data_IF_507686661121
#
_entry.id   IF_507686661121
#
_cell.length_a   1.000
_cell.length_b   1.000
_cell.length_c   1.000
_cell.angle_alpha   90.00
_cell.angle_beta   90.00
_cell.angle_gamma   90.00
#
_symmetry.space_group_name_H-M   'P 1'
#
loop_
_entity.id
_entity.type
_entity.pdbx_description
1 polymer ?
#
# COMPACT_ATOMS: atom_id res chain seq x y z
N UNK A 1 11.04 17.92 -28.97
CA UNK A 1 10.23 17.64 -28.40
C UNK A 1 9.23 18.94 -27.73
N UNK A 2 8.38 19.39 -28.01
CA UNK A 2 8.02 20.23 -26.77
C UNK A 2 7.50 19.51 -25.54
N UNK A 3 6.67 18.37 -25.85
CA UNK A 3 5.99 17.88 -23.91
C UNK A 3 7.42 16.71 -23.56
N UNK A 4 7.34 16.68 -21.96
CA UNK A 4 8.13 15.73 -21.91
C UNK A 4 7.16 15.17 -20.26
N UNK A 5 7.56 13.97 -20.24
CA UNK A 5 7.03 13.39 -18.58
C UNK A 5 7.25 13.99 -17.75
N UNK A 6 6.49 14.28 -16.50
CA UNK A 6 6.84 15.11 -15.62
C UNK A 6 8.30 14.41 -14.68
N UNK A 7 8.64 15.30 -14.44
CA UNK A 7 10.28 15.47 -13.01
C UNK A 7 9.54 13.95 -11.94
N UNK A 8 10.30 12.88 -12.38
CA UNK A 8 9.89 11.76 -11.42
C UNK A 8 8.54 10.59 -11.60
N UNK A 9 8.30 11.24 -12.95
CA UNK A 9 6.83 10.22 -13.58
C UNK A 9 7.60 9.71 -14.43
N UNK A 10 7.92 8.42 -15.00
CA UNK A 10 8.48 8.13 -15.94
C UNK A 10 7.27 6.69 -16.63
N UNK A 11 7.76 7.16 -17.74
CA UNK A 11 7.00 6.29 -18.82
C UNK A 11 8.01 5.34 -18.67
N UNK A 12 6.93 3.75 -18.85
CA UNK A 12 7.71 2.37 -18.87
C UNK A 12 7.41 1.83 -20.06
N UNK A 13 8.19 1.50 -20.97
CA UNK A 13 8.22 1.26 -22.56
C UNK A 13 9.15 0.05 -22.46
N UNK A 14 9.02 -0.90 -23.21
CA UNK A 14 10.21 -1.59 -24.19
C UNK A 14 9.99 -2.93 -23.19
N UNK A 15 11.88 -3.46 -23.03
CA UNK A 15 11.65 -4.01 -21.69
C UNK A 15 11.50 -3.59 -20.29
N UNK A 16 11.74 -2.47 -20.11
CA UNK A 16 11.18 -2.05 -18.93
C UNK A 16 9.61 -2.33 -18.46
N UNK A 17 8.95 -2.26 -18.99
CA UNK A 17 7.12 -2.12 -19.45
C UNK A 17 7.26 -4.37 -19.19
N UNK A 18 7.84 -4.47 -19.79
CA UNK A 18 7.90 -6.72 -19.43
C UNK A 18 8.22 -7.11 -18.41
N UNK A 19 9.13 -6.41 -17.66
CA UNK A 19 10.09 -6.58 -16.41
C UNK A 19 8.98 -6.09 -14.98
N UNK A 20 8.23 -5.05 -15.43
CA UNK A 20 7.05 -4.83 -14.19
C UNK A 20 6.20 -6.14 -14.43
N UNK A 21 5.41 -6.13 -15.46
CA UNK A 21 4.66 -7.18 -15.87
C UNK A 21 5.01 -8.76 -15.40
N UNK A 22 6.48 -9.14 -15.45
CA UNK A 22 6.88 -9.86 -15.11
C UNK A 22 6.62 -10.22 -13.35
N UNK A 23 7.33 -9.10 -12.84
CA UNK A 23 7.05 -9.03 -11.53
C UNK A 23 5.94 -8.82 -11.07
N UNK A 24 5.02 -8.18 -11.51
CA UNK A 24 3.60 -8.14 -11.16
C UNK A 24 3.01 -9.29 -11.04
N UNK A 25 2.79 -10.10 -12.34
CA UNK A 25 2.79 -12.03 -12.69
C UNK A 25 2.60 -12.94 -11.68
N UNK A 26 4.46 -12.37 -11.12
CA UNK A 26 5.42 -13.56 -9.83
C UNK A 26 4.07 -12.83 -8.80
N UNK A 27 4.50 -11.74 -8.23
CA UNK A 27 3.57 -11.16 -7.20
C UNK A 27 1.99 -11.78 -6.97
N UNK A 28 1.48 -11.52 -8.19
CA UNK A 28 -0.12 -11.86 -8.28
C UNK A 28 -0.50 -13.52 -8.54
N UNK A 29 0.60 -14.46 -8.70
CA UNK A 29 0.12 -15.42 -8.46
C UNK A 29 0.18 -15.91 -7.28
N UNK A 30 1.44 -15.44 -6.49
CA UNK A 30 1.80 -16.02 -5.25
C UNK A 30 0.71 -15.30 -4.15
N UNK A 31 0.13 -14.15 -4.12
CA UNK A 31 -0.64 -13.80 -3.38
C UNK A 31 -1.96 -14.53 -3.29
N UNK A 32 -2.54 -14.70 -4.69
CA UNK A 32 -4.05 -15.75 -4.86
C UNK A 32 -3.64 -16.83 -4.15
N UNK A 33 -2.58 -17.94 -3.83
CA UNK A 33 -2.02 -18.77 -3.83
C UNK A 33 -1.81 -18.64 -1.83
N UNK A 34 -1.80 -17.67 -1.85
CA UNK A 34 -2.06 -17.39 -0.01
C UNK A 34 -3.93 -17.10 0.33
N UNK A 35 -4.37 -17.35 -0.63
CA UNK A 35 -6.02 -16.68 -0.39
C UNK A 35 -6.09 -15.86 -0.33
N UNK A 36 -5.73 -14.24 -0.67
CA UNK A 36 -5.84 -12.99 -0.51
C UNK A 36 -6.57 -12.58 -1.83
N UNK A 37 -7.51 -11.82 -1.65
CA UNK A 37 -8.64 -11.31 -2.73
C UNK A 37 -7.96 -10.12 -3.02
N UNK A 38 -8.28 -9.82 -4.41
CA UNK A 38 -8.03 -8.59 -4.96
C UNK A 38 -8.74 -6.88 -4.92
N UNK A 39 -8.50 -5.74 -4.83
CA UNK A 39 -8.80 -4.80 -4.33
C UNK A 39 -8.80 -3.99 -5.19
N UNK A 40 -9.38 -2.64 -5.27
CA UNK A 40 -8.86 -2.30 -6.51
C UNK A 40 -9.93 -0.53 -6.17
N UNK A 41 -8.94 0.28 -5.58
CA UNK A 41 -9.62 1.89 -5.00
C UNK A 41 -9.24 2.75 -6.13
N UNK A 42 -10.28 3.76 -6.31
CA UNK A 42 -9.54 5.32 -6.83
C UNK A 42 -8.20 5.76 -6.74
N UNK A 43 -7.83 6.41 -7.60
CA UNK A 43 -6.66 6.90 -7.69
C UNK A 43 -6.84 8.69 -7.09
N UNK A 44 -8.35 9.15 -6.69
CA UNK A 44 -7.98 10.21 -5.66
C UNK A 44 -9.24 9.96 -4.86
N UNK A 45 -9.20 10.39 -3.48
CA UNK A 45 -9.38 10.39 -2.83
C UNK A 45 -10.03 11.82 -1.64
N UNK A 46 -10.62 11.75 -0.89
CA UNK A 46 -11.05 13.20 -0.28
C UNK A 46 -9.58 13.33 0.70
N UNK A 47 -9.30 14.55 0.69
CA UNK A 47 -7.79 14.61 1.79
C UNK A 47 -7.76 14.39 3.15
N UNK A 48 -9.02 14.68 3.43
CA UNK A 48 -8.96 14.06 5.04
C UNK A 48 -9.17 12.47 5.40
N UNK A 49 -9.50 11.68 4.47
CA UNK A 49 -8.99 10.69 4.58
C UNK A 49 -7.50 10.02 4.74
N UNK A 50 -6.48 10.63 3.97
CA UNK A 50 -5.29 10.27 4.35
C UNK A 50 -4.55 11.14 5.25
N UNK A 51 -5.02 12.12 5.71
CA UNK A 51 -4.66 13.38 7.02
C UNK A 51 -5.49 12.38 8.19
N UNK A 52 -6.43 11.50 8.51
CA UNK A 52 -6.65 11.19 9.60
C UNK A 52 -5.59 9.34 9.26
N UNK A 53 -5.78 8.68 8.39
CA UNK A 53 -4.64 7.17 8.26
C UNK A 53 -3.36 7.84 8.48
N UNK A 54 -2.49 8.41 7.92
CA UNK A 54 -1.48 8.76 7.96
C UNK A 54 -0.91 9.27 9.02
N UNK A 55 -1.86 10.47 9.36
CA UNK A 55 -1.71 11.46 10.84
C UNK A 55 -0.88 12.41 10.11
N UNK A 56 -1.91 13.94 10.90
CA UNK A 56 -1.95 15.36 10.20
C UNK A 56 0.06 16.16 10.28
N UNK A 57 0.41 15.00 11.08
CA UNK A 57 1.50 15.77 11.68
C UNK A 57 3.04 15.13 10.66
N UNK A 58 2.83 14.72 9.62
CA UNK A 58 4.01 13.12 8.63
C UNK A 58 3.68 14.57 7.52
N UNK A 59 5.25 14.36 7.46
CA UNK A 59 5.68 14.75 6.15
C UNK A 59 4.78 14.98 4.72
N UNK A 60 4.41 13.31 4.68
CA UNK A 60 3.53 12.70 3.69
C UNK A 60 2.46 13.54 3.38
N UNK A 61 1.57 13.87 4.57
CA UNK A 61 0.42 14.55 4.42
C UNK A 61 0.50 16.51 4.49
N UNK A 62 2.07 16.65 4.41
CA UNK A 62 2.19 18.50 5.06
C UNK A 62 2.79 18.59 4.21
N UNK A 63 3.42 18.07 3.32
CA UNK A 63 4.65 18.31 1.98
C UNK A 63 4.47 17.59 0.71
N UNK A 64 3.70 16.45 0.82
CA UNK A 64 4.25 15.41 -0.09
C UNK A 64 2.67 14.85 -0.94
N UNK A 65 1.43 15.26 -0.40
CA UNK A 65 0.11 15.18 -1.18
C UNK A 65 0.18 15.99 -2.41
N UNK A 66 -0.28 15.33 -3.14
CA UNK A 66 -0.67 15.88 -4.39
C UNK A 66 -2.52 16.09 -4.39
N UNK A 67 -2.71 17.39 -3.83
CA UNK A 67 -3.63 17.61 -3.54
C UNK A 67 -4.30 18.99 -4.77
N UNK A 68 -5.61 19.12 -4.66
CA UNK A 68 -6.39 20.02 -5.50
C UNK A 68 -7.97 20.33 -5.18
N UNK A 69 -8.37 21.18 -5.36
CA UNK A 69 -10.32 21.71 -5.13
C UNK A 69 -10.87 21.21 -6.46
N UNK A 70 -11.63 20.26 -5.93
CA UNK A 70 -13.21 19.81 -7.04
C UNK A 70 -13.72 21.14 -7.30
N UNK A 71 -14.34 20.85 -7.99
CA UNK A 71 -15.60 22.39 -8.68
C UNK A 71 -16.27 22.62 -7.85
N UNK A 72 -16.54 21.90 -6.28
CA UNK A 72 -17.66 21.93 -5.43
C UNK A 72 -16.67 22.56 -4.38
N UNK A 73 -15.37 22.84 -4.52
CA UNK A 73 -14.23 23.25 -3.54
C UNK A 73 -13.86 22.03 -2.57
N UNK A 74 -14.12 20.99 -3.15
CA UNK A 74 -13.88 19.70 -2.16
C UNK A 74 -12.66 19.65 -2.23
N UNK A 75 -11.38 19.15 -1.25
CA UNK A 75 -10.50 18.91 -1.15
C UNK A 75 -9.98 17.37 -1.22
N UNK A 76 -9.36 17.32 -2.35
CA UNK A 76 -9.46 16.21 -3.03
C UNK A 76 -7.66 15.89 -3.21
N UNK A 77 -7.52 14.57 -3.22
CA UNK A 77 -5.94 14.11 -2.81
C UNK A 77 -5.55 12.75 -3.56
N UNK A 78 -4.31 12.57 -4.61
CA UNK A 78 -4.06 11.51 -5.26
C UNK A 78 -3.30 10.85 -4.37
N UNK A 79 -3.62 9.44 -4.15
CA UNK A 79 -3.19 8.36 -3.22
C UNK A 79 -1.78 8.36 -2.58
N UNK A 80 -1.38 9.04 -1.84
CA UNK A 80 0.54 8.28 -1.40
C UNK A 80 0.85 7.49 -1.22
N UNK A 81 -0.03 6.74 -0.99
CA UNK A 81 -0.17 4.78 -0.08
C UNK A 81 -1.49 4.20 -1.00
N UNK A 82 -1.57 2.92 -0.75
CA UNK A 82 -3.01 2.07 -0.83
C UNK A 82 -3.55 1.71 0.43
N UNK A 83 -3.07 2.13 1.54
CA UNK A 83 -4.16 1.22 3.04
C UNK A 83 -5.47 2.04 3.16
N UNK A 84 -4.81 3.33 3.24
CA UNK A 84 -6.05 4.04 3.84
C UNK A 84 -7.28 3.60 2.69
N UNK A 85 -7.02 3.82 1.66
CA UNK A 85 -8.09 3.71 0.40
C UNK A 85 -8.58 1.79 0.54
N UNK A 86 -8.28 0.77 0.82
CA UNK A 86 -8.33 -0.41 0.94
C UNK A 86 -9.12 -0.03 2.05
N UNK A 87 -8.85 0.46 3.38
CA UNK A 87 -9.76 -0.17 4.48
C UNK A 87 -10.83 0.77 4.31
N UNK A 88 -11.19 2.11 4.04
CA UNK A 88 -12.16 2.72 3.62
C UNK A 88 -13.34 2.16 2.69
N UNK A 89 -12.33 1.11 1.58
CA UNK A 89 -13.52 0.69 0.54
C UNK A 89 -13.88 -0.46 1.77
N UNK A 90 -12.90 -1.22 2.31
CA UNK A 90 -14.25 -2.42 3.14
C UNK A 90 -14.67 -2.12 4.16
N UNK A 91 -14.56 -0.93 4.96
CA UNK A 91 -15.83 -0.40 5.84
C UNK A 91 -16.82 0.04 5.24
N UNK A 92 -16.77 0.43 3.40
CA UNK A 92 -17.66 1.17 3.33
C UNK A 92 -18.95 0.35 2.00
N UNK A 93 -18.30 -1.06 2.32
CA UNK A 93 -18.84 -2.45 1.56
C UNK A 93 -19.46 -3.32 2.55
N UNK A 94 -18.80 -3.15 4.24
CA UNK A 94 -19.43 -3.91 5.18
C UNK A 94 -18.57 -5.17 4.82
N UNK A 95 -16.93 -5.11 4.50
CA UNK A 95 -16.62 -6.64 4.46
C UNK A 95 -15.63 -6.83 5.61
N UNK A 96 -15.40 -5.42 6.35
CA UNK A 96 -14.53 -5.69 7.68
C UNK A 96 -15.31 -6.54 8.89
N UNK A 97 -16.33 -6.99 8.87
CA UNK A 97 -16.74 -7.94 9.84
C UNK A 97 -16.53 -9.26 10.02
N UNK A 98 -16.39 -9.76 8.75
CA UNK A 98 -15.60 -11.22 9.22
C UNK A 98 -14.55 -11.98 9.17
N UNK A 99 -14.04 -10.76 8.87
CA UNK A 99 -12.37 -10.70 8.66
C UNK A 99 -12.09 -11.09 6.68
N UNK A 100 -11.17 -10.55 6.45
CA UNK A 100 -10.59 -10.48 5.65
C UNK A 100 -9.26 -10.11 5.13
N UNK A 101 -9.38 -11.05 4.19
CA UNK A 101 -7.22 -10.63 3.51
C UNK A 101 -7.60 -10.02 2.28
N UNK A 102 -6.88 -9.34 1.96
CA UNK A 102 -6.63 -8.41 0.75
C UNK A 102 -5.65 -7.75 0.16
N UNK A 103 -5.36 -8.39 -1.22
CA UNK A 103 -4.05 -7.55 -1.98
C UNK A 103 -4.69 -6.64 -2.71
N UNK A 104 -3.56 -5.48 -2.84
CA UNK A 104 -3.55 -4.22 -4.34
C UNK A 104 -2.73 -4.23 -5.11
N UNK A 105 -2.42 -3.83 -5.73
CA UNK A 105 -1.20 -3.27 -6.66
C UNK A 105 -1.88 -2.05 -7.15
N UNK A 106 -0.94 -1.25 -7.55
CA UNK A 106 -1.16 -0.05 -8.33
C UNK A 106 -0.08 1.50 -8.23
N UNK A 107 -0.17 2.28 -8.94
CA UNK A 107 0.44 3.70 -8.70
C UNK A 107 0.23 4.59 -7.89
N UNK A 108 0.87 4.92 -7.07
CA UNK A 108 1.29 6.13 -6.09
C UNK A 108 1.85 7.59 -6.35
N UNK A 109 1.28 8.47 -5.04
CA UNK A 109 1.93 9.54 -5.91
C UNK A 109 2.29 10.37 -5.17
N UNK A 110 3.57 10.52 -4.73
CA UNK A 110 4.24 11.68 -3.40
C UNK A 110 4.87 12.90 -3.85
N UNK A 111 4.59 14.07 -3.58
CA UNK A 111 5.93 15.02 -4.29
C UNK A 111 7.12 15.53 -3.83
N UNK A 112 8.02 14.08 -3.74
CA UNK A 112 9.08 13.87 -3.28
C UNK A 112 10.16 14.68 -4.27
N UNK A 113 11.35 14.85 -3.78
CA UNK A 113 12.73 15.24 -4.37
C UNK A 113 12.74 14.01 -5.52
N UNK A 114 12.73 13.98 -6.43
CA UNK A 114 13.33 12.75 -7.33
C UNK A 114 14.67 12.28 -7.27
N UNK A 115 14.83 10.75 -6.67
CA UNK A 115 16.26 10.31 -6.31
C UNK A 115 16.08 8.79 -7.01
N UNK A 116 17.38 8.13 -6.95
CA UNK A 116 17.64 7.13 -7.19
C UNK A 116 16.75 6.08 -6.25
N UNK A 117 16.05 5.36 -6.71
CA UNK A 117 14.58 4.61 -5.78
C UNK A 117 13.64 5.09 -5.38
N UNK A 118 13.85 7.04 -5.45
CA UNK A 118 12.27 7.31 -4.87
C UNK A 118 11.62 8.14 -6.53
N UNK A 119 10.74 8.10 -6.39
CA UNK A 119 9.64 8.72 -7.53
C UNK A 119 8.84 9.47 -7.04
N UNK A 120 7.94 10.42 -7.82
CA UNK A 120 7.09 10.90 -7.59
C UNK A 120 5.52 10.35 -7.97
N UNK A 121 5.73 9.24 -9.09
CA UNK A 121 5.02 8.20 -9.49
C UNK A 121 5.60 6.57 -9.21
N UNK A 122 5.04 5.80 -8.48
CA UNK A 122 5.95 4.68 -8.15
C UNK A 122 4.92 3.66 -8.08
N UNK A 123 4.86 2.46 -8.18
CA UNK A 123 4.15 1.41 -7.94
C UNK A 123 3.62 0.98 -6.72
N UNK A 124 2.54 0.37 -5.76
CA UNK A 124 2.70 -0.03 -4.78
C UNK A 124 2.38 -1.63 -4.67
N UNK A 125 2.65 -2.13 -4.18
CA UNK A 125 2.23 -3.70 -4.14
C UNK A 125 1.63 -3.61 -2.06
N UNK A 126 0.57 -4.07 -1.51
CA UNK A 126 -0.05 -4.74 -0.13
C UNK A 126 -0.80 -5.71 -0.38
N UNK A 127 -0.32 -6.00 1.05
CA UNK A 127 -1.46 -7.01 0.99
C UNK A 127 -2.15 -6.43 2.98
N UNK A 128 -3.51 -6.14 2.83
CA UNK A 128 -4.04 -6.12 4.13
C UNK A 128 -4.85 -7.13 4.87
N UNK A 129 -4.97 -7.66 6.51
CA UNK A 129 -5.46 -8.56 6.63
C UNK A 129 -6.41 -8.00 7.77
N UNK A 130 -7.91 -7.96 7.21
CA UNK A 130 -8.51 -7.35 9.04
C UNK A 130 -9.47 -8.73 9.82
N UNK A 131 -8.97 -8.51 10.89
CA UNK A 131 -9.78 -9.71 11.67
C UNK A 131 -10.27 -8.81 13.01
N UNK A 132 -11.30 -9.10 13.57
CA UNK A 132 -12.51 -8.54 14.33
C UNK A 132 -11.60 -8.61 15.85
N UNK A 133 -10.79 -7.96 16.39
CA UNK A 133 -9.91 -8.58 17.59
C UNK A 133 -11.09 -8.84 18.37
N UNK A 134 -11.72 -8.32 18.60
CA UNK A 134 -13.00 -8.79 20.24
C UNK A 134 -13.86 -10.04 19.99
N UNK A 135 -13.42 -10.38 18.89
CA UNK A 135 -14.12 -11.77 18.97
C UNK A 135 -13.20 -13.03 18.46
N UNK A 136 -11.81 -12.82 17.70
CA UNK A 136 -11.03 -13.58 17.51
C UNK A 136 -10.37 -14.03 18.62
N UNK A 137 -9.41 -15.32 18.97
CA UNK A 137 -8.66 -15.19 19.58
C UNK A 137 -7.32 -15.30 19.24
N UNK A 138 -6.06 -15.28 20.12
CA UNK A 138 -5.05 -15.00 20.49
C UNK A 138 -4.31 -15.26 19.22
N UNK A 139 -4.51 -16.63 18.84
CA UNK A 139 -4.35 -17.72 18.23
C UNK A 139 -3.82 -17.13 16.48
N UNK A 140 -5.87 -17.18 16.10
CA UNK A 140 -6.33 -16.43 15.21
C UNK A 140 -5.56 -15.21 15.04
N UNK A 141 -5.29 -13.87 16.05
CA UNK A 141 -4.58 -13.19 15.59
C UNK A 141 -3.18 -13.32 15.07
N UNK A 142 -1.99 -14.11 15.73
CA UNK A 142 -0.67 -14.74 15.85
C UNK A 142 -0.68 -15.13 13.88
N UNK A 143 -1.97 -16.28 14.32
CA UNK A 143 -2.20 -16.61 12.48
C UNK A 143 -1.76 -16.01 11.45
N UNK A 144 -3.00 -14.83 11.15
CA UNK A 144 -3.04 -13.66 10.68
C UNK A 144 -1.31 -13.18 10.26
N UNK A 145 -0.99 -12.52 11.42
CA UNK A 145 0.68 -12.24 11.56
C UNK A 145 1.37 -13.22 10.60
N UNK A 146 1.78 -14.03 10.80
CA UNK A 146 2.39 -15.18 10.25
C UNK A 146 1.99 -15.20 8.90
N UNK A 147 0.61 -15.60 8.38
CA UNK A 147 0.35 -15.38 7.32
C UNK A 147 0.94 -14.11 6.27
N UNK A 148 0.52 -12.88 6.68
CA UNK A 148 1.36 -11.72 5.97
C UNK A 148 2.98 -11.79 6.60
N UNK A 149 3.32 -12.21 7.18
CA UNK A 149 5.07 -12.21 7.32
C UNK A 149 5.50 -13.42 5.84
N UNK A 150 5.15 -14.66 6.12
CA UNK A 150 4.94 -15.86 5.34
C UNK A 150 5.02 -15.23 3.85
N UNK A 151 4.14 -14.68 3.72
CA UNK A 151 3.45 -13.87 2.25
C UNK A 151 4.70 -12.70 1.48
N UNK A 152 5.31 -12.19 2.97
CA UNK A 152 6.54 -11.27 1.94
C UNK A 152 7.48 -11.70 2.16
N UNK A 153 7.67 -13.26 2.91
CA UNK A 153 8.96 -13.66 2.85
C UNK A 153 9.60 -14.63 1.30
N UNK A 154 7.81 -14.97 0.89
CA UNK A 154 7.79 -15.78 -0.02
C UNK A 154 8.07 -15.02 -1.12
N UNK A 155 7.55 -13.75 -1.43
CA UNK A 155 7.86 -12.71 -2.58
C UNK A 155 9.21 -12.16 -3.27
N UNK A 156 9.52 -12.18 -1.70
CA UNK A 156 11.39 -12.01 -1.70
C UNK A 156 12.38 -13.18 -2.04
N UNK A 157 11.63 -14.44 -2.03
CA UNK A 157 12.24 -15.40 -2.70
C UNK A 157 11.81 -15.39 -4.25
N UNK A 158 10.52 -15.77 -4.44
CA UNK A 158 10.01 -15.28 -6.01
C UNK A 158 10.43 -14.43 -7.05
N UNK A 159 11.45 -13.09 -5.84
CA UNK A 159 11.91 -12.42 -6.99
C UNK A 159 12.90 -12.47 -6.70
N UNK A 160 13.92 -13.28 -6.48
CA UNK A 160 15.20 -13.75 -6.09
C UNK A 160 15.92 -12.41 -5.65
N UNK A 161 14.96 -11.86 -4.53
CA UNK A 161 16.22 -10.57 -3.83
C UNK A 161 16.71 -11.41 -2.70
N UNK A 162 18.44 -11.37 -3.16
CA UNK A 162 18.98 -11.73 -2.15
C UNK A 162 19.95 -10.27 -0.74
N UNK A 163 20.31 -11.06 -0.05
CA UNK A 163 20.75 -9.97 0.97
C UNK A 163 19.57 -9.03 2.02
N UNK A 164 18.49 -9.43 1.90
CA UNK A 164 17.63 -8.47 3.02
C UNK A 164 17.90 -8.98 4.71
N UNK A 165 17.28 -8.18 5.27
CA UNK A 165 16.80 -8.41 6.53
C UNK A 165 15.37 -8.10 7.29
N UNK A 166 14.83 -9.18 8.07
CA UNK A 166 13.76 -9.09 8.14
C UNK A 166 13.87 -8.34 9.91
N UNK A 167 13.34 -7.22 10.10
CA UNK A 167 13.07 -6.92 11.02
C UNK A 167 11.63 -6.85 11.81
N UNK A 168 11.44 -7.12 12.88
CA UNK A 168 10.09 -7.19 13.80
C UNK A 168 10.13 -6.89 15.04
N UNK A 169 8.95 -5.45 14.50
CA UNK A 169 8.39 -4.78 16.30
C UNK A 169 7.30 -4.68 16.62
N UNK A 170 7.27 -4.87 17.83
CA UNK A 170 5.94 -4.55 18.17
C UNK A 170 5.56 -3.32 19.07
N UNK A 171 4.89 -2.63 18.18
CA UNK A 171 4.50 -0.89 19.46
C UNK A 171 3.87 -0.93 20.94
N UNK A 172 2.85 -1.88 20.62
CA UNK A 172 2.24 -2.73 22.04
C UNK A 172 3.53 -2.64 23.26
N UNK A 173 4.31 -3.23 23.12
CA UNK A 173 5.78 -3.66 23.65
C UNK A 173 6.42 -2.33 23.95
N UNK A 174 6.80 -1.25 23.55
CA UNK A 174 7.19 -0.24 23.57
C UNK A 174 6.63 0.68 24.86
N UNK A 175 5.37 0.74 25.43
CA UNK A 175 4.52 1.23 26.34
C UNK A 175 4.81 0.13 27.66
N UNK A 176 5.33 -0.65 27.57
CA UNK A 176 5.59 -1.72 28.94
C UNK A 176 7.09 -1.30 29.55
N UNK A 177 7.75 -0.74 29.22
CA UNK A 177 9.43 -0.64 29.71
C UNK A 177 9.07 0.81 30.59
N UNK A 178 8.61 0.52 31.30
CA UNK A 178 9.53 1.89 33.05
C UNK A 178 9.82 0.93 33.76
#
# INVERSE_FOLDING_TARGET
MKYKSLRGMNDLVGDQAKKYSLVESKIISLVNSYGFDEVRTPLAEVTELFERSIGSSTDIVNKELYSFEDRNNKSISIRPEGTAGVVRALIENDLDRHGIDVWYLGPMYRYERPQKGRLRQFQQFGVESLIDQEKSSQEELIRMELKVIGCLLDIVEVLNIKDFKLEINNICLLYTSD
#
